data_IF_725045181411
#
_entry.id   IF_725045181411
#
_cell.length_a   1.000
_cell.length_b   1.000
_cell.length_c   1.000
_cell.angle_alpha   90.00
_cell.angle_beta   90.00
_cell.angle_gamma   90.00
#
_symmetry.space_group_name_H-M   'P 1'
#
loop_
_entity.id
_entity.type
_entity.pdbx_description
1 polymer ?
#
# COMPACT_ATOMS: atom_id res chain seq x y z
N UNK A 1 -16.82 24.22 -17.73
CA UNK A 1 -16.67 22.94 -17.55
C UNK A 1 -16.28 23.19 -16.21
N UNK A 2 -17.29 22.70 -15.09
CA UNK A 2 -16.70 22.57 -14.04
C UNK A 2 -15.70 21.19 -13.46
N UNK A 3 -14.64 21.24 -13.18
CA UNK A 3 -13.96 20.22 -12.36
C UNK A 3 -14.21 20.33 -11.39
N UNK A 4 -15.20 19.42 -10.75
CA UNK A 4 -15.71 19.16 -9.43
C UNK A 4 -14.59 18.30 -9.27
N UNK A 5 -13.63 19.41 -8.19
CA UNK A 5 -12.26 18.76 -7.52
C UNK A 5 -12.95 17.37 -6.76
N UNK A 6 -12.71 15.83 -7.12
CA UNK A 6 -13.27 14.83 -6.14
C UNK A 6 -12.67 15.14 -4.58
N UNK A 7 -13.64 15.44 -3.95
CA UNK A 7 -13.25 15.41 -2.38
C UNK A 7 -12.89 14.22 -2.31
N UNK A 8 -11.47 13.98 -0.84
CA UNK A 8 -11.10 13.24 -0.38
C UNK A 8 -11.87 12.83 0.42
N UNK A 9 -12.40 11.04 0.39
CA UNK A 9 -12.76 10.84 1.16
C UNK A 9 -12.81 9.61 2.20
N UNK A 10 -11.45 8.85 1.75
CA UNK A 10 -10.65 8.03 2.71
C UNK A 10 -9.72 7.41 2.64
N UNK A 11 -8.72 6.79 3.41
CA UNK A 11 -7.45 6.53 3.17
C UNK A 11 -7.57 4.84 3.71
N UNK A 12 -6.47 4.13 3.85
CA UNK A 12 -6.44 3.03 4.25
C UNK A 12 -5.31 3.22 4.94
N UNK A 13 -4.75 2.45 6.25
CA UNK A 13 -3.87 1.62 6.81
C UNK A 13 -3.01 0.48 6.26
N UNK A 14 -1.74 0.44 6.17
CA UNK A 14 -1.33 -0.87 6.42
C UNK A 14 0.15 -1.39 6.77
N UNK A 15 0.64 -2.45 6.84
CA UNK A 15 1.54 -3.25 7.64
C UNK A 15 1.59 -4.28 6.77
N UNK A 16 3.34 -4.47 6.52
CA UNK A 16 3.96 -5.11 5.46
C UNK A 16 5.23 -5.86 5.89
N UNK A 17 5.66 -6.88 5.33
CA UNK A 17 7.02 -7.18 5.22
C UNK A 17 7.02 -7.83 3.56
N UNK A 18 8.51 -7.28 3.38
CA UNK A 18 8.79 -8.35 1.83
C UNK A 18 9.45 -9.40 2.23
N UNK A 19 9.39 -10.02 0.72
CA UNK A 19 10.17 -11.43 0.97
C UNK A 19 12.09 -11.52 1.11
N UNK A 20 12.19 -12.38 1.44
CA UNK A 20 14.06 -12.66 1.75
C UNK A 20 14.44 -12.25 0.01
N UNK A 21 15.72 -11.52 0.38
CA UNK A 21 16.33 -11.24 -0.84
C UNK A 21 17.88 -11.61 -0.94
N UNK A 22 18.76 -11.51 -1.77
CA UNK A 22 20.31 -12.43 -1.74
C UNK A 22 20.25 -13.72 -0.99
N UNK A 23 21.78 -14.26 -1.35
CA UNK A 23 21.74 -15.88 -1.45
C UNK A 23 23.20 -15.43 -0.24
N UNK A 24 23.06 -16.64 0.12
CA UNK A 24 24.25 -16.96 1.52
C UNK A 24 24.28 -16.33 2.43
N UNK A 25 25.67 -15.48 2.87
CA UNK A 25 25.40 -14.66 4.24
C UNK A 25 24.48 -13.74 4.47
N UNK A 26 23.96 -12.72 3.94
CA UNK A 26 23.14 -11.64 3.79
C UNK A 26 21.65 -11.94 3.51
N UNK A 27 21.46 -12.97 3.59
CA UNK A 27 19.53 -13.62 3.17
C UNK A 27 18.99 -12.49 4.46
N UNK A 28 18.31 -11.53 3.71
CA UNK A 28 17.20 -11.07 4.66
C UNK A 28 16.05 -10.55 4.40
N UNK A 29 15.15 -9.50 4.88
CA UNK A 29 13.60 -8.92 4.78
C UNK A 29 14.08 -7.77 5.55
N UNK A 30 12.80 -6.59 5.12
CA UNK A 30 12.72 -5.77 5.71
C UNK A 30 10.84 -5.11 6.43
N UNK A 31 10.51 -4.83 6.88
CA UNK A 31 9.45 -4.73 7.55
C UNK A 31 8.81 -3.23 6.99
N UNK A 32 7.77 -2.69 6.85
CA UNK A 32 7.18 -1.65 6.68
C UNK A 32 5.35 -0.91 6.77
N UNK A 33 5.34 0.03 7.17
CA UNK A 33 3.92 0.32 7.57
C UNK A 33 3.95 1.89 7.30
N UNK A 34 2.19 2.39 7.37
CA UNK A 34 1.82 3.29 7.13
C UNK A 34 0.62 3.84 6.47
N UNK A 35 -0.08 4.89 6.05
CA UNK A 35 -1.63 4.74 5.49
C UNK A 35 -1.32 5.48 4.12
N UNK A 36 -1.91 4.98 3.12
CA UNK A 36 -1.75 5.23 1.99
C UNK A 36 -2.42 7.28 1.93
N UNK A 37 -2.50 7.33 0.77
CA UNK A 37 -2.29 8.40 0.17
C UNK A 37 -3.74 8.22 -0.30
N UNK A 38 -4.14 9.47 -1.26
CA UNK A 38 -5.57 10.32 -0.88
C UNK A 38 -6.21 9.09 -2.55
N UNK A 39 -7.13 9.40 -2.23
CA UNK A 39 -8.24 8.02 -3.28
C UNK A 39 -7.76 8.69 -4.62
N UNK A 40 -7.21 8.19 -5.46
CA UNK A 40 -7.15 8.25 -7.17
C UNK A 40 -8.32 7.68 -8.07
N UNK A 41 -8.85 8.68 -8.43
CA UNK A 41 -9.91 8.05 -9.38
C UNK A 41 -9.88 7.39 -10.59
N UNK A 42 -10.37 6.17 -10.80
CA UNK A 42 -9.86 5.21 -11.53
C UNK A 42 -10.81 4.69 -12.65
N UNK A 43 -11.06 3.94 -13.64
CA UNK A 43 -12.32 3.28 -14.13
C UNK A 43 -12.51 2.47 -13.68
N UNK A 44 -12.54 1.66 -12.82
CA UNK A 44 -12.73 0.50 -11.57
C UNK A 44 -12.85 0.83 -10.29
N UNK A 45 -13.56 1.71 -10.47
CA UNK A 45 -13.30 2.33 -8.31
C UNK A 45 -12.49 3.63 -8.47
N UNK A 46 -11.56 3.02 -7.73
CA UNK A 46 -10.18 3.65 -7.35
C UNK A 46 -8.90 3.46 -7.16
N UNK A 47 -8.14 4.36 -6.82
CA UNK A 47 -6.58 3.38 -6.25
C UNK A 47 -5.96 4.28 -5.72
N UNK A 48 -5.16 3.90 -4.78
CA UNK A 48 -4.67 5.02 -3.80
C UNK A 48 -3.04 4.71 -4.01
N UNK A 49 -2.01 5.94 -3.84
CA UNK A 49 -0.90 6.37 -3.77
C UNK A 49 -0.23 5.02 -2.27
N UNK A 50 1.21 4.20 -2.46
CA UNK A 50 1.75 4.48 -1.07
C UNK A 50 3.25 4.40 -1.40
N UNK A 51 3.24 5.68 -0.64
CA UNK A 51 4.79 5.96 -0.61
C UNK A 51 5.48 6.04 1.07
N UNK A 52 6.28 5.16 0.99
CA UNK A 52 6.73 4.93 2.21
C UNK A 52 7.96 4.63 2.46
N UNK A 53 9.30 3.89 3.56
CA UNK A 53 10.50 3.65 3.52
C UNK A 53 9.56 1.94 4.70
N UNK A 54 11.06 1.22 3.94
CA UNK A 54 11.27 -0.40 5.15
C UNK A 54 11.62 0.60 6.55
N UNK A 55 11.47 -0.50 7.35
CA UNK A 55 12.51 -0.56 8.70
C UNK A 55 14.14 -0.47 8.05
N UNK A 56 14.91 0.17 9.25
CA UNK A 56 16.66 0.11 8.99
C UNK A 56 16.80 -1.50 9.37
N UNK A 57 17.61 -2.31 8.37
CA UNK A 57 18.14 -3.29 8.89
C UNK A 57 19.36 -3.06 8.15
N UNK A 58 20.78 -4.43 9.13
CA UNK A 58 21.61 -4.25 8.04
C UNK A 58 22.14 -3.17 7.15
N UNK A 59 22.16 -1.81 7.95
CA UNK A 59 22.78 -0.80 7.05
C UNK A 59 21.74 0.17 6.28
N UNK A 60 21.06 -0.93 5.80
CA UNK A 60 20.16 -0.07 4.44
C UNK A 60 18.39 0.00 4.89
N UNK A 61 17.89 0.73 4.11
CA UNK A 61 16.13 0.74 4.11
C UNK A 61 15.90 0.89 2.10
N UNK A 62 15.07 0.28 1.90
CA UNK A 62 14.03 0.91 0.57
C UNK A 62 13.14 1.77 1.06
N UNK A 63 12.65 2.27 -0.62
CA UNK A 63 12.05 2.87 -0.75
C UNK A 63 10.58 2.10 -1.41
N UNK A 64 9.57 2.70 -1.17
CA UNK A 64 8.11 2.03 -1.56
C UNK A 64 7.67 3.25 -2.30
N UNK A 65 7.25 3.15 -3.22
CA UNK A 65 6.35 4.35 -4.01
C UNK A 65 5.35 3.46 -5.03
N UNK A 66 4.37 2.88 -4.79
CA UNK A 66 3.73 2.27 -5.77
C UNK A 66 1.84 2.80 -5.65
N UNK A 67 1.17 2.45 -6.61
CA UNK A 67 -0.04 2.47 -6.76
C UNK A 67 -1.13 1.24 -6.94
N UNK A 68 -2.02 1.43 -5.83
CA UNK A 68 -2.43 0.18 -5.44
C UNK A 68 -3.39 -0.50 -6.72
N UNK A 69 -3.88 -2.09 -6.48
CA UNK A 69 -4.72 -2.80 -7.68
C UNK A 69 -6.69 -1.30 -6.99
N UNK A 70 -7.10 -2.12 -7.63
CA UNK A 70 -8.52 -1.70 -7.21
C UNK A 70 -9.57 -2.37 -6.36
N UNK A 71 -10.37 -1.75 -5.77
CA UNK A 71 -10.96 -2.06 -4.47
C UNK A 71 -11.31 -3.37 -4.88
N UNK A 72 -10.98 -4.08 -3.53
CA UNK A 72 -11.54 -5.44 -3.40
C UNK A 72 -12.49 -5.91 -2.18
N UNK A 73 -14.38 -5.69 -2.41
CA UNK A 73 -14.97 -5.77 -1.35
C UNK A 73 -15.08 -6.95 -0.44
N UNK A 74 -14.88 -6.41 0.70
CA UNK A 74 -15.22 -7.42 1.99
C UNK A 74 -16.43 -7.64 2.87
N UNK A 75 -17.11 -7.11 2.28
CA UNK A 75 -18.64 -6.53 2.81
C UNK A 75 -19.29 -5.40 3.44
N UNK A 76 -20.32 -5.11 3.91
CA UNK A 76 -20.96 -3.71 4.00
C UNK A 76 -20.19 -2.70 3.43
N UNK A 77 -20.40 -2.57 2.44
CA UNK A 77 -19.96 -1.75 1.66
C UNK A 77 -18.19 -1.29 1.84
N UNK A 78 -17.72 -1.60 2.53
CA UNK A 78 -16.11 -1.99 2.82
C UNK A 78 -15.15 -2.62 1.83
N UNK A 79 -14.08 -2.22 1.38
CA UNK A 79 -12.99 -2.71 0.82
C UNK A 79 -11.81 -2.57 1.41
N UNK A 80 -11.10 -3.29 0.87
CA UNK A 80 -8.92 -3.49 0.56
C UNK A 80 -8.68 -3.29 -0.17
N UNK A 81 -7.45 -2.76 -0.71
CA UNK A 81 -6.75 -3.07 -1.28
C UNK A 81 -5.12 -3.77 -1.57
N UNK A 82 -4.78 -4.68 -2.88
CA UNK A 82 -3.73 -5.70 -2.79
C UNK A 82 -2.95 -5.01 -3.44
N UNK A 83 -1.86 -5.05 -3.26
CA UNK A 83 -0.59 -4.64 -4.23
C UNK A 83 0.32 -6.00 -4.11
N UNK A 84 1.30 -6.52 -5.42
CA UNK A 84 1.96 -7.07 -5.52
C UNK A 84 3.10 -5.83 -6.45
N UNK A 85 4.38 -5.54 -5.62
CA UNK A 85 5.27 -4.76 -6.38
C UNK A 85 6.65 -5.36 -5.91
N UNK A 86 7.41 -4.38 -6.23
CA UNK A 86 9.28 -4.60 -5.40
C UNK A 86 9.58 -3.35 -4.93
N UNK A 87 9.88 -3.42 -3.72
CA UNK A 87 10.92 -1.82 -3.62
C UNK A 87 11.84 -1.41 -4.60
N UNK A 88 12.09 0.25 -4.44
CA UNK A 88 13.08 0.41 -5.16
C UNK A 88 14.55 -0.07 -4.67
N UNK A 89 15.51 0.22 -5.77
CA UNK A 89 17.08 -0.37 -5.79
C UNK A 89 18.00 0.54 -4.58
N UNK A 90 18.15 -0.68 -3.27
CA UNK A 90 19.45 -0.38 -2.18
C UNK A 90 19.89 -1.17 -2.34
N UNK A 91 21.33 -0.60 -1.68
CA UNK A 91 22.40 -1.33 -1.66
C UNK A 91 22.72 -2.85 -2.71
N UNK A 92 22.22 -2.13 -4.39
CA UNK A 92 22.83 -3.67 -4.83
C UNK A 92 21.32 -4.48 -5.16
N UNK A 93 20.42 -4.73 -4.06
CA UNK A 93 19.23 -5.05 -4.54
C UNK A 93 17.69 -4.51 -4.15
N UNK A 94 16.65 -5.81 -4.54
CA UNK A 94 15.13 -5.18 -4.52
C UNK A 94 14.76 -6.35 -3.53
N UNK A 95 13.88 -6.13 -2.73
CA UNK A 95 12.53 -7.06 -2.67
C UNK A 95 11.74 -6.93 -3.04
N UNK A 96 10.64 -7.89 -3.60
CA UNK A 96 9.90 -8.48 -3.59
C UNK A 96 8.48 -8.47 -2.51
N UNK A 97 7.37 -8.01 -2.47
CA UNK A 97 6.71 -7.73 -1.53
C UNK A 97 5.14 -8.05 -1.86
N UNK A 98 4.13 -8.73 -1.17
CA UNK A 98 2.51 -8.99 -1.50
C UNK A 98 2.16 -8.29 -0.07
N UNK A 99 1.34 -7.51 -0.01
CA UNK A 99 0.53 -6.49 1.19
C UNK A 99 -0.89 -6.06 0.52
N UNK A 100 -1.75 -6.20 1.44
CA UNK A 100 -3.35 -6.07 1.73
C UNK A 100 -3.24 -4.25 2.54
N UNK A 101 -3.74 -3.71 2.01
CA UNK A 101 -4.32 -2.73 2.80
C UNK A 101 -5.26 -3.10 3.96
N UNK A 102 -5.30 -2.47 5.26
CA UNK A 102 -6.52 -2.45 6.17
C UNK A 102 -8.05 -2.07 5.59
N UNK A 103 -9.09 -2.66 6.35
CA UNK A 103 -10.12 -2.33 6.08
C UNK A 103 -10.54 -0.56 6.28
N UNK A 104 -11.27 -0.33 4.99
CA UNK A 104 -12.16 1.24 5.48
C UNK A 104 -12.92 1.14 6.59
N UNK A 105 -12.80 2.14 7.00
CA UNK A 105 -13.80 2.34 8.19
C UNK A 105 -14.25 0.78 9.19
N UNK A 106 -13.54 0.59 9.41
CA UNK A 106 -14.01 -1.00 10.17
C UNK A 106 -14.92 -0.42 11.30
N UNK A 107 -15.79 0.62 11.88
CA UNK A 107 -16.22 0.48 12.83
C UNK A 107 -17.77 1.48 12.61
N UNK A 108 -16.71 2.42 11.58
CA UNK A 108 -18.36 3.52 11.29
C UNK A 108 -19.65 2.93 10.28
N UNK A 109 -20.45 3.83 10.14
CA UNK A 109 -21.70 3.23 9.73
C UNK A 109 -21.33 3.06 8.25
N UNK A 110 -22.01 2.14 7.59
CA UNK A 110 -21.70 2.12 6.18
C UNK A 110 -22.55 2.59 5.30
N UNK A 111 -23.65 3.54 6.28
CA UNK A 111 -24.43 4.00 5.32
C UNK A 111 -24.10 5.42 5.01
N UNK A 112 -24.05 5.01 3.48
CA UNK A 112 -23.62 6.63 2.74
C UNK A 112 -25.20 6.66 2.50
N UNK A 113 -25.53 7.55 3.06
CA UNK A 113 -26.77 7.98 2.53
C UNK A 113 -27.00 9.37 1.56
#
# INVERSE_FOLDING_TARGET
>A
MLCSESTQTHVHEFVGSVKLAEFGEDVHNHRFAGVSGEVIPAKCGHRHRICTKTDFFNNHFHKINIITGPPIPVGNGRHVHFVYACTEMSDGHKHQFIVATLIENPIGNSVRC
#
